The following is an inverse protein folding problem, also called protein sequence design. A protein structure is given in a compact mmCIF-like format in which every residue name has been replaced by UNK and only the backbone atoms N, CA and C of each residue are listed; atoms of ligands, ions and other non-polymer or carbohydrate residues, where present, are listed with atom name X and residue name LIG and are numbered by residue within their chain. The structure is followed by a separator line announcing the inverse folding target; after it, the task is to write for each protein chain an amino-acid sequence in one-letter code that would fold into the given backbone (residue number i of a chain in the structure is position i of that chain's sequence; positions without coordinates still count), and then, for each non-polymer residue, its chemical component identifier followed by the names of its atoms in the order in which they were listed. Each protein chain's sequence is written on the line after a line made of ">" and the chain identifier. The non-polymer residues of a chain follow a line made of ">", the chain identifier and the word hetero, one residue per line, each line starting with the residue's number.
data_IF_890203986385
#
_entry.id   IF_890203986385
#
_cell.length_a   1.000
_cell.length_b   1.000
_cell.length_c   1.000
_cell.angle_alpha   90.00
_cell.angle_beta   90.00
_cell.angle_gamma   90.00
#
_symmetry.space_group_name_H-M   'P 1'
#
loop_
_entity.id
_entity.type
_entity.pdbx_description
1 polymer ?
#
# COMPACT_ATOMS: atom_id res chain seq x y z
N UNK A 1 11.44 -18.13 2.44
CA UNK A 1 11.82 -16.69 2.74
C UNK A 1 12.54 -16.79 4.50
N UNK A 2 13.46 -16.33 4.55
CA UNK A 2 13.77 -16.14 5.92
C UNK A 2 13.25 -15.08 6.32
N UNK A 3 12.50 -15.09 7.66
CA UNK A 3 12.42 -13.33 8.18
C UNK A 3 13.81 -12.83 8.39
N UNK A 4 14.97 -13.21 8.21
CA UNK A 4 16.34 -12.48 8.09
C UNK A 4 16.20 -12.01 6.61
N UNK A 5 16.07 -12.37 5.81
CA UNK A 5 16.35 -12.06 4.45
C UNK A 5 15.45 -10.66 4.54
N UNK A 6 14.05 -11.19 4.79
CA UNK A 6 12.66 -9.91 4.93
C UNK A 6 13.51 -8.88 5.13
N UNK A 7 13.97 -8.54 6.75
CA UNK A 7 14.18 -7.53 7.38
C UNK A 7 15.33 -6.77 6.74
N UNK A 8 16.47 -8.02 6.38
CA UNK A 8 17.66 -6.89 5.44
C UNK A 8 16.87 -6.17 4.15
N UNK A 9 16.03 -7.20 3.71
CA UNK A 9 15.70 -6.47 2.06
C UNK A 9 14.81 -5.51 2.47
N UNK A 10 13.48 -5.41 3.60
CA UNK A 10 12.86 -3.94 4.11
C UNK A 10 13.66 -3.16 4.49
N UNK A 11 14.66 -3.00 5.20
CA UNK A 11 15.76 -2.06 5.67
C UNK A 11 16.62 -1.51 4.64
N UNK A 12 16.82 -2.13 3.67
CA UNK A 12 17.42 -1.49 1.68
C UNK A 12 16.31 -0.61 1.76
N UNK A 13 15.18 -1.07 1.60
CA UNK A 13 14.10 -0.33 0.90
C UNK A 13 13.82 1.21 1.61
N UNK A 14 13.59 0.78 2.98
CA UNK A 14 13.31 2.11 4.45
C UNK A 14 14.51 2.23 4.82
N UNK A 15 15.45 3.27 4.66
CA UNK A 15 17.05 2.98 5.51
C UNK A 15 16.70 4.01 6.19
N UNK A 16 15.79 4.92 6.19
CA UNK A 16 15.25 6.07 7.64
C UNK A 16 14.51 5.25 8.23
N UNK A 17 14.01 3.82 8.06
CA UNK A 17 13.10 3.95 9.31
C UNK A 17 13.38 2.96 10.29
N UNK A 18 13.22 3.44 11.65
CA UNK A 18 13.78 2.50 12.70
C UNK A 18 13.60 1.22 12.43
N UNK A 19 14.50 0.35 13.45
CA UNK A 19 14.25 -1.03 13.52
C UNK A 19 12.76 -1.24 14.05
N UNK A 20 12.24 -0.79 15.16
CA UNK A 20 10.88 -1.03 15.15
C UNK A 20 9.70 -1.10 14.16
N UNK A 21 9.60 -0.10 13.57
CA UNK A 21 8.90 0.20 12.35
C UNK A 21 9.24 -0.36 11.08
N UNK A 22 10.60 -1.27 10.69
CA UNK A 22 11.48 -2.64 10.23
C UNK A 22 10.23 -3.68 10.83
N UNK A 23 10.13 -4.08 11.85
CA UNK A 23 9.72 -5.20 12.65
C UNK A 23 7.99 -5.29 12.49
N UNK A 24 7.51 -3.88 12.60
CA UNK A 24 5.85 -3.76 12.46
C UNK A 24 5.62 -4.16 11.01
N UNK A 25 6.29 -3.54 9.91
CA UNK A 25 6.44 -4.61 8.78
C UNK A 25 6.67 -6.01 8.33
N UNK A 26 7.87 -5.99 8.86
CA UNK A 26 7.62 -8.26 8.49
C UNK A 26 6.55 -8.65 9.28
N UNK A 27 6.17 -8.23 10.60
CA UNK A 27 5.20 -8.35 11.08
C UNK A 27 3.75 -8.51 10.55
N UNK A 28 3.57 -7.71 9.77
CA UNK A 28 2.41 -7.31 9.20
C UNK A 28 2.86 -8.14 8.22
N UNK A 29 3.75 -8.36 7.12
CA UNK A 29 3.33 -9.51 6.10
C UNK A 29 3.51 -10.74 6.40
N UNK A 30 4.04 -11.34 7.80
CA UNK A 30 3.76 -12.79 8.08
C UNK A 30 2.59 -13.00 8.33
N UNK A 31 1.93 -12.10 9.28
CA UNK A 31 0.98 -12.40 9.48
C UNK A 31 -0.40 -12.00 9.23
N UNK A 32 -0.09 -11.59 7.72
CA UNK A 32 -1.31 -11.29 6.54
C UNK A 32 -2.16 -10.15 7.33
N UNK A 33 -1.34 -9.15 7.74
CA UNK A 33 -2.09 -8.26 8.33
C UNK A 33 -2.84 -7.06 7.07
N UNK A 34 -3.76 -6.65 7.34
CA UNK A 34 -4.63 -5.71 6.10
C UNK A 34 -5.03 -4.43 7.47
N UNK A 35 -5.18 -2.98 6.62
CA UNK A 35 -6.54 -2.37 7.72
C UNK A 35 -7.06 -1.84 6.65
N UNK A 36 -8.24 -1.34 7.38
CA UNK A 36 -9.39 -0.36 6.69
C UNK A 36 -8.51 0.80 6.41
N UNK A 37 -9.05 1.30 5.37
CA UNK A 37 -9.06 2.96 4.95
C UNK A 37 -9.68 3.86 5.60
N UNK A 38 -11.23 3.72 6.55
CA UNK A 38 -11.77 4.37 6.92
C UNK A 38 -12.76 3.35 8.23
N UNK A 39 -12.85 4.01 8.88
CA UNK A 39 -13.40 2.75 10.11
C UNK A 39 -15.01 2.49 9.61
N UNK A 40 -15.49 3.24 9.32
CA UNK A 40 -17.23 2.97 9.02
C UNK A 40 -17.16 2.20 7.24
N UNK A 41 -16.41 2.46 6.56
CA UNK A 41 -16.60 2.36 4.84
C UNK A 41 -15.89 0.41 5.04
N UNK A 42 -16.13 0.08 4.13
CA UNK A 42 -16.09 -1.25 4.00
C UNK A 42 -15.94 -1.94 2.69
N UNK A 43 -15.85 -0.73 1.70
CA UNK A 43 -14.86 -0.99 0.43
C UNK A 43 -13.33 -0.79 -0.33
N UNK A 44 -12.51 -0.28 1.24
CA UNK A 44 -11.20 -0.04 0.63
C UNK A 44 -10.56 -0.23 1.90
N UNK A 45 -9.15 -1.05 1.59
CA UNK A 45 -8.20 -1.64 2.39
C UNK A 45 -6.91 -0.89 1.99
N UNK A 46 -5.84 -0.44 3.04
CA UNK A 46 -4.42 -0.82 2.74
C UNK A 46 -3.93 -2.63 2.96
N UNK A 47 -3.18 -2.87 1.80
CA UNK A 47 -2.43 -4.31 2.32
C UNK A 47 -0.63 -4.29 1.59
N UNK A 48 -0.54 -4.99 2.10
CA UNK A 48 1.40 -4.82 1.95
C UNK A 48 1.47 -6.13 0.45
N UNK A 49 2.21 -5.51 -0.23
CA UNK A 49 2.07 -6.24 -1.46
C UNK A 49 3.64 -7.13 -0.91
N UNK A 50 3.10 -8.35 -1.39
CA UNK A 50 4.37 -9.26 -1.29
C UNK A 50 5.05 -9.68 -2.11
N UNK A 51 4.41 -9.49 -3.86
CA UNK A 51 5.28 -9.29 -4.94
C UNK A 51 5.59 -8.04 -5.76
N UNK A 52 6.18 -7.79 -6.88
CA UNK A 52 6.12 -7.02 -8.18
C UNK A 52 4.43 -7.73 -8.66
N UNK A 53 4.16 -6.45 -9.26
CA UNK A 53 3.76 -6.50 -10.08
C UNK A 53 3.84 -6.38 -12.00
N UNK A 54 4.16 -7.55 -12.14
CA UNK A 54 4.81 -7.79 -13.20
C UNK A 54 3.68 -8.61 -14.61
N UNK A 55 3.06 -9.55 -13.85
CA UNK A 55 1.81 -10.49 -14.64
C UNK A 55 0.96 -9.50 -15.25
N UNK A 56 0.75 -9.55 -16.40
CA UNK A 56 -0.67 -8.32 -16.56
C UNK A 56 -1.79 -9.07 -16.79
N UNK A 57 -2.75 -8.74 -15.88
CA UNK A 57 -4.22 -8.98 -15.55
C UNK A 57 -5.53 -8.21 -15.66
N UNK A 58 -6.24 -8.64 -16.76
CA UNK A 58 -7.57 -7.90 -17.03
C UNK A 58 -6.61 -6.52 -17.44
N UNK A 59 -7.63 -5.04 -16.88
CA UNK A 59 -6.71 -3.83 -17.25
C UNK A 59 -5.92 -3.26 -16.45
N UNK A 60 -5.15 -4.26 -16.11
CA UNK A 60 -3.64 -4.00 -15.18
C UNK A 60 -2.65 -5.10 -14.85
N UNK A 61 -2.04 -5.17 -13.53
CA UNK A 61 -1.37 -6.27 -13.37
C UNK A 61 -1.60 -6.75 -12.18
N UNK A 62 -1.29 -7.93 -11.94
CA UNK A 62 -1.37 -9.25 -10.66
C UNK A 62 -0.64 -8.63 -10.01
N UNK A 63 -0.69 -8.72 -8.35
CA UNK A 63 0.46 -8.89 -7.47
C UNK A 63 -0.26 -9.40 -6.69
N UNK A 64 0.66 -10.34 -5.98
CA UNK A 64 0.18 -11.11 -4.23
C UNK A 64 0.20 -9.82 -2.95
N UNK A 65 -0.49 -9.66 -2.60
CA UNK A 65 -1.07 -9.17 -1.30
C UNK A 65 -1.20 -9.78 0.01
N UNK A 66 -1.21 -8.77 1.36
CA UNK A 66 -1.37 -9.44 2.53
C UNK A 66 -3.32 -9.95 2.63
N UNK A 67 -3.71 -9.30 1.77
CA UNK A 67 -5.23 -9.31 1.97
C UNK A 67 -5.54 -10.85 1.35
N UNK A 68 -7.05 -11.89 1.26
CA UNK A 68 -7.33 -12.72 1.08
C UNK A 68 -7.62 -12.97 -0.35
N UNK A 69 -7.97 -11.49 -1.18
CA UNK A 69 -8.47 -11.22 -2.28
C UNK A 69 -7.59 -11.05 -3.06
N UNK A 70 -7.97 -11.23 -4.18
CA UNK A 70 -6.78 -10.72 -5.68
C UNK A 70 -7.04 -9.56 -5.68
N UNK A 71 -5.82 -8.45 -5.96
CA UNK A 71 -5.18 -7.67 -6.36
C UNK A 71 -5.02 -7.10 -7.53
N UNK A 72 -5.57 -6.39 -8.74
CA UNK A 72 -5.40 -5.76 -10.02
C UNK A 72 -4.62 -4.52 -9.40
N UNK A 73 -3.49 -4.22 -10.18
CA UNK A 73 -3.28 -2.56 -9.89
C UNK A 73 -3.19 -2.16 -11.03
N UNK A 74 -3.72 -0.79 -11.11
CA UNK A 74 -3.90 0.18 -12.38
C UNK A 74 -2.29 0.34 -13.27
N UNK A 75 -2.24 -0.26 -13.96
CA UNK A 75 -1.12 0.76 -14.91
C UNK A 75 0.26 1.79 -14.68
N UNK A 76 -1.03 2.94 -14.13
CA UNK A 76 0.00 3.96 -13.89
C UNK A 76 0.81 3.83 -12.52
N UNK A 77 -0.05 3.05 -11.58
CA UNK A 77 0.71 2.40 -10.24
C UNK A 77 1.60 1.40 -10.03
N UNK A 78 1.02 0.29 -11.35
CA UNK A 78 2.38 -0.92 -10.97
C UNK A 78 3.54 -1.02 -11.08
N UNK A 79 4.25 -0.07 -11.97
CA UNK A 79 5.48 0.12 -11.61
C UNK A 79 6.16 0.65 -10.15
N UNK A 80 5.48 1.04 -9.56
CA UNK A 80 5.70 1.62 -8.00
C UNK A 80 5.44 0.09 -7.16
N UNK A 81 4.68 -0.85 -7.54
CA UNK A 81 4.69 -1.90 -6.80
C UNK A 81 5.76 -2.84 -6.24
N UNK A 82 6.19 -2.60 -5.10
CA UNK A 82 7.50 -3.64 -4.99
C UNK A 82 6.65 -4.58 -3.44
N UNK A 83 7.16 -5.44 -3.37
CA UNK A 83 7.31 -6.46 -1.78
C UNK A 83 7.48 -5.27 -0.77
N UNK A 84 7.05 -5.35 0.28
CA UNK A 84 6.71 -4.42 1.57
C UNK A 84 6.01 -3.16 1.04
N UNK A 85 5.80 -2.51 0.16
CA UNK A 85 4.89 -1.26 -0.40
C UNK A 85 4.00 -1.43 -0.14
N UNK A 86 2.83 -0.65 0.37
CA UNK A 86 1.27 -0.58 0.79
C UNK A 86 0.82 -0.04 -0.24
N UNK A 87 -0.30 -1.16 -0.82
CA UNK A 87 -1.16 -0.72 -1.83
C UNK A 87 -2.73 -0.05 -1.35
N UNK A 88 -3.42 1.24 -2.05
CA UNK A 88 -4.66 1.17 -1.10
C UNK A 88 -5.18 0.52 -2.21
N UNK A 89 -6.50 -0.52 -2.08
CA UNK A 89 -6.88 -1.30 -2.79
C UNK A 89 -8.39 -0.65 -2.52
N UNK A 90 -9.18 -0.52 -3.38
CA UNK A 90 -11.12 -0.34 -3.53
C UNK A 90 -11.12 -1.61 -4.13
N UNK A 91 -13.05 -1.53 -3.60
CA UNK A 91 -13.36 -2.90 -4.11
C UNK A 91 -14.19 -1.85 -5.26
N UNK A 92 -14.22 -3.04 -6.36
CA UNK A 92 -15.13 -2.32 -8.00
C UNK A 92 -15.22 -3.93 -8.48
N UNK A 93 -16.74 -3.87 -8.96
CA UNK A 93 -17.21 -5.33 -8.37
C UNK A 93 -17.26 -5.98 -7.63
N UNK A 94 -16.49 -7.01 -8.27
CA UNK A 94 -15.97 -8.05 -7.87
C UNK A 94 -14.17 -8.75 -7.55
N UNK A 95 -13.76 -7.24 -8.06
CA UNK A 95 -12.46 -7.32 -7.53
C UNK A 95 -11.68 -6.11 -6.99
N UNK A 96 -10.76 -6.31 -6.49
CA UNK A 96 -10.15 -5.34 -5.80
C UNK A 96 -9.32 -4.70 -6.83
N UNK A 97 -9.00 -3.24 -6.86
CA UNK A 97 -8.18 -2.80 -7.89
C UNK A 97 -7.18 -1.73 -7.03
N UNK A 98 -6.22 -1.72 -6.93
CA UNK A 98 -4.80 -0.41 -6.09
C UNK A 98 -5.01 0.41 -7.49
N UNK A 99 -5.34 1.72 -7.09
CA UNK A 99 -4.75 2.97 -8.02
C UNK A 99 -3.45 3.58 -7.54
N UNK A 100 -3.15 3.40 -5.95
CA UNK A 100 -1.91 4.21 -5.21
C UNK A 100 -1.27 3.18 -4.62
N UNK A 101 0.11 2.89 -4.84
CA UNK A 101 0.86 2.39 -4.01
C UNK A 101 1.85 3.76 -3.00
N UNK A 102 2.12 3.02 -1.84
CA UNK A 102 2.68 4.01 -0.70
C UNK A 102 3.86 3.10 -0.47
N UNK A 103 4.88 3.77 -0.13
CA UNK A 103 6.18 3.99 0.95
C UNK A 103 5.42 3.87 2.13
N UNK A 104 6.08 3.11 3.07
CA UNK A 104 6.26 2.09 4.59
C UNK A 104 5.54 4.03 5.71
N UNK A 105 6.66 4.66 5.50
CA UNK A 105 6.61 5.39 6.16
C UNK A 105 5.97 6.59 6.23
N UNK A 106 5.33 6.62 4.46
CA UNK A 106 4.06 7.53 4.36
C UNK A 106 2.55 7.00 4.65
N UNK A 107 2.59 5.13 5.00
CA UNK A 107 1.17 5.50 5.43
C UNK A 107 1.23 4.83 6.66
N UNK A 108 2.23 5.21 7.87
CA UNK A 108 2.72 5.18 9.04
C UNK A 108 1.54 6.56 9.33
N UNK A 109 1.90 7.67 8.51
CA UNK A 109 1.72 9.34 9.25
C UNK A 109 0.19 8.89 8.16
N UNK A 110 -0.32 8.48 7.09
CA UNK A 110 -1.87 8.50 6.90
C UNK A 110 -2.82 7.89 7.95
N UNK A 111 -1.79 6.68 8.49
CA UNK A 111 -2.80 6.17 9.93
C UNK A 111 -2.63 7.01 10.82
N UNK A 112 -1.90 8.27 10.84
CA UNK A 112 -2.12 9.31 12.02
C UNK A 112 -2.88 10.43 11.95
N UNK A 113 -3.63 10.63 10.68
CA UNK A 113 -4.39 11.53 9.65
C UNK A 113 -5.95 11.43 10.26
N UNK A 114 -6.61 12.12 10.09
CA UNK A 114 -8.21 11.98 9.69
C UNK A 114 -8.45 10.96 8.66
N UNK A 115 -9.11 10.17 9.21
CA UNK A 115 -9.50 8.97 8.21
C UNK A 115 -10.47 9.50 6.89
N UNK A 116 -11.51 10.24 7.19
CA UNK A 116 -12.38 10.75 6.47
C UNK A 116 -11.35 11.57 5.09
N UNK A 117 -10.81 12.53 5.53
CA UNK A 117 -9.86 13.10 4.29
C UNK A 117 -9.04 12.47 3.54
N UNK A 118 -8.34 11.37 4.38
CA UNK A 118 -7.16 10.60 3.48
C UNK A 118 -8.32 9.76 2.57
N UNK A 119 -9.33 9.33 3.21
CA UNK A 119 -10.56 8.32 2.74
C UNK A 119 -10.86 9.32 0.88
N UNK A 120 -11.33 10.49 1.35
CA UNK A 120 -11.15 11.67 0.08
C UNK A 120 -10.48 11.65 -0.65
N UNK A 121 -9.20 11.52 -0.41
CA UNK A 121 -8.05 11.96 -0.85
C UNK A 121 -7.28 10.72 -1.67
N UNK A 122 -7.57 9.77 -1.31
CA UNK A 122 -7.27 8.40 -2.09
C UNK A 122 -8.01 7.27 -2.77
N UNK A 123 -9.15 7.42 -2.18
CA UNK A 123 -10.01 6.69 -2.71
C UNK A 123 -11.02 7.28 -3.35
N UNK A 124 -11.99 8.29 -2.86
CA UNK A 124 -12.98 9.02 -3.85
C UNK A 124 -12.41 9.71 -4.81
N UNK A 125 -10.90 10.60 -4.98
CA UNK A 125 -10.36 10.97 -5.66
C UNK A 125 -10.58 10.05 -7.23
N UNK A 126 -10.81 10.62 -8.36
CA UNK A 126 -11.28 10.29 -9.70
C UNK A 126 -9.69 9.50 -10.02
N UNK A 127 -8.78 11.09 -9.79
CA UNK A 127 -7.71 10.41 -10.12
C UNK A 127 -6.16 10.85 -8.94
N UNK A 128 -6.17 9.94 -8.32
CA UNK A 128 -5.50 9.37 -7.01
C UNK A 128 -4.03 9.60 -7.64
N UNK A 129 -3.23 9.83 -6.73
CA UNK A 129 -1.47 9.88 -7.01
C UNK A 129 -1.24 8.47 -7.07
N UNK A 130 -0.50 7.93 -8.36
CA UNK A 130 -0.28 6.41 -8.41
C UNK A 130 0.84 5.84 -7.36
N UNK A 131 1.64 7.27 -6.84
CA UNK A 131 2.59 7.00 -6.09
C UNK A 131 2.73 7.74 -4.67
N UNK A 132 3.10 7.24 -3.84
CA UNK A 132 3.09 8.13 -2.46
C UNK A 132 4.29 7.80 -1.59
N UNK A 133 5.43 9.11 -1.85
CA UNK A 133 6.94 8.94 -0.88
C UNK A 133 6.64 9.82 -0.23
N UNK A 134 7.80 10.12 0.48
CA UNK A 134 7.95 10.89 1.77
C UNK A 134 8.20 12.49 1.10
N UNK A 135 8.41 12.60 0.00
CA UNK A 135 8.73 13.96 -1.02
C UNK A 135 7.29 14.10 -1.27
N UNK A 136 6.61 13.52 -2.32
CA UNK A 136 5.26 13.51 -2.46
C UNK A 136 4.02 14.23 -1.59
N UNK A 137 4.18 13.32 -0.40
CA UNK A 137 3.53 13.51 0.54
C UNK A 137 3.50 14.56 1.18
N UNK A 138 4.82 15.05 1.46
CA UNK A 138 4.57 16.48 2.01
C UNK A 138 4.60 17.51 0.94
N UNK A 139 4.37 17.68 -0.07
CA UNK A 139 3.79 18.42 -1.27
C UNK A 139 2.65 18.82 -1.00
N UNK A 140 2.11 17.67 -1.16
CA UNK A 140 0.30 17.24 -1.06
C UNK A 140 -0.34 17.38 -0.17
N UNK A 141 -0.51 16.88 0.74
CA UNK A 141 -0.94 17.34 2.09
C UNK A 141 -0.25 18.55 3.50
N UNK A 142 0.50 19.79 2.84
CA UNK A 142 0.24 20.96 2.99
C UNK A 142 -0.99 21.71 3.63
N UNK A 143 -2.14 20.52 4.39
CA UNK A 143 -3.03 21.41 5.10
C UNK A 143 -2.50 21.85 6.76
#
# INVERSE_FOLDING_TARGET
>A
MRASDLRSALKRLYPRCSHLEIENLVSAILSGKYWKVHSTKNDAYYVVALTRAKVPFKDGFMARSTSPWPVTISPSAARFCRRGRIMVIRREGNTFIARTVIEWPVFLRLMKMDESLVYRYLVENPDPPPFLNMRTFKATLQL
#
